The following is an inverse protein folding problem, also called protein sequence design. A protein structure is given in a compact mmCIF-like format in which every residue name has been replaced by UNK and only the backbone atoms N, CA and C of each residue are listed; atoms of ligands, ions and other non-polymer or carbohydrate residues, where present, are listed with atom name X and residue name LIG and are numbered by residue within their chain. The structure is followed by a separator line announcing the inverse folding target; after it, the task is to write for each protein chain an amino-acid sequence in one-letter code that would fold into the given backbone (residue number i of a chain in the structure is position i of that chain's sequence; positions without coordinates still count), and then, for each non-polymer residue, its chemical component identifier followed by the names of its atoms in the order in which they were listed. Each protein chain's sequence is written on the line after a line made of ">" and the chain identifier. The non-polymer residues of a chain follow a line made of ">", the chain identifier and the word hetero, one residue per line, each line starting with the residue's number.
data_IF_750784863153
#
_entry.id   IF_750784863153
#
_cell.length_a   1.000
_cell.length_b   1.000
_cell.length_c   1.000
_cell.angle_alpha   90.00
_cell.angle_beta   90.00
_cell.angle_gamma   90.00
#
_symmetry.space_group_name_H-M   'P 1'
#
loop_
_entity.id
_entity.type
_entity.pdbx_description
1 polymer ?
#
# COMPACT_ATOMS: atom_id res chain seq x y z
N UNK A 1 64.06 -64.74 15.81
CA UNK A 1 64.12 -63.34 15.37
C UNK A 1 62.74 -62.57 14.81
N UNK A 2 61.83 -62.02 16.16
CA UNK A 2 62.67 -60.94 17.00
C UNK A 2 62.73 -59.79 16.07
N UNK A 3 62.11 -59.17 15.68
CA UNK A 3 61.63 -57.62 16.63
C UNK A 3 62.58 -56.76 17.03
N UNK A 4 61.71 -55.00 16.65
CA UNK A 4 62.08 -54.06 17.06
C UNK A 4 63.31 -53.47 15.23
N UNK A 5 63.62 -51.99 15.09
CA UNK A 5 62.94 -51.10 15.68
C UNK A 5 63.19 -49.62 14.50
N UNK A 6 61.91 -49.01 14.45
CA UNK A 6 62.05 -47.42 13.93
C UNK A 6 61.00 -46.74 15.10
N UNK A 7 61.84 -45.86 15.59
CA UNK A 7 61.59 -44.57 16.73
C UNK A 7 60.79 -43.73 15.39
N UNK A 8 59.15 -43.61 16.41
CA UNK A 8 58.96 -42.13 17.13
C UNK A 8 59.86 -41.01 16.87
N UNK A 9 58.94 -40.29 15.98
CA UNK A 9 58.99 -38.99 16.88
C UNK A 9 57.81 -38.47 16.15
N UNK A 10 56.97 -37.98 17.52
CA UNK A 10 55.86 -37.22 17.33
C UNK A 10 55.98 -36.16 17.45
N UNK A 11 55.04 -35.12 16.19
CA UNK A 11 54.95 -34.15 16.72
C UNK A 11 53.20 -33.55 16.27
N UNK A 12 53.11 -33.59 17.61
CA UNK A 12 51.58 -33.20 18.00
C UNK A 12 51.55 -31.77 16.93
N UNK A 13 50.97 -31.69 16.13
CA UNK A 13 50.19 -30.40 15.64
C UNK A 13 48.89 -30.27 16.11
N UNK A 14 48.68 -29.48 17.06
CA UNK A 14 47.57 -29.32 17.72
C UNK A 14 47.08 -27.77 17.82
N UNK A 15 46.37 -27.01 17.85
CA UNK A 15 45.68 -25.94 17.81
C UNK A 15 46.26 -24.27 17.33
N UNK A 16 46.15 -24.28 16.49
CA UNK A 16 45.32 -22.74 16.42
C UNK A 16 44.37 -22.19 15.42
N UNK A 17 43.41 -22.96 15.43
CA UNK A 17 42.08 -22.33 14.41
C UNK A 17 41.54 -21.21 15.08
N UNK A 18 42.33 -20.37 15.22
CA UNK A 18 41.39 -18.78 15.38
C UNK A 18 40.15 -19.02 14.55
N UNK A 19 39.04 -19.49 14.92
CA UNK A 19 38.08 -19.37 14.37
C UNK A 19 37.28 -17.98 14.64
N UNK A 20 37.14 -17.27 14.22
CA UNK A 20 37.32 -15.70 14.01
C UNK A 20 35.07 -15.55 14.08
N UNK A 21 34.71 -15.78 15.36
CA UNK A 21 33.00 -15.89 15.48
C UNK A 21 32.84 -14.38 14.80
N UNK A 22 32.43 -13.98 14.24
CA UNK A 22 31.69 -12.47 13.50
C UNK A 22 30.61 -12.80 13.98
N UNK A 23 30.23 -12.17 15.07
CA UNK A 23 28.59 -12.11 15.24
C UNK A 23 28.30 -10.88 13.84
N UNK A 24 27.62 -11.56 13.16
CA UNK A 24 26.66 -10.91 12.20
C UNK A 24 25.67 -10.58 13.34
N UNK A 25 25.65 -9.17 13.91
CA UNK A 25 24.08 -7.95 14.02
C UNK A 25 23.33 -8.68 13.27
N UNK A 26 21.68 -8.84 13.42
CA UNK A 26 21.11 -8.71 12.27
C UNK A 26 20.75 -8.15 12.04
N UNK A 27 20.86 -7.81 10.75
CA UNK A 27 20.52 -6.48 9.58
C UNK A 27 19.23 -7.04 9.32
N UNK A 28 18.23 -5.97 9.64
CA UNK A 28 16.97 -6.12 8.99
C UNK A 28 16.80 -6.21 7.97
N UNK A 29 16.59 -7.53 7.37
CA UNK A 29 16.59 -8.24 6.07
C UNK A 29 16.20 -6.84 4.87
N UNK A 30 16.38 -6.50 3.79
CA UNK A 30 16.32 -5.34 3.41
C UNK A 30 14.72 -5.80 2.34
N UNK A 31 14.59 -6.90 2.33
CA UNK A 31 13.24 -7.81 2.36
C UNK A 31 11.92 -7.45 3.26
N UNK A 32 12.14 -6.43 4.48
CA UNK A 32 10.58 -6.24 5.37
C UNK A 32 10.53 -4.47 4.79
N UNK A 33 11.45 -3.79 3.88
CA UNK A 33 11.21 -2.72 3.64
C UNK A 33 10.04 -2.58 2.47
N UNK A 34 9.09 -2.12 3.13
CA UNK A 34 7.65 -1.65 2.02
C UNK A 34 7.52 -0.82 1.02
N UNK A 35 8.67 0.42 1.52
CA UNK A 35 8.84 1.57 0.47
C UNK A 35 9.21 2.86 1.30
N UNK A 36 9.29 4.05 0.64
CA UNK A 36 9.81 5.21 1.18
C UNK A 36 8.59 6.49 1.28
N UNK A 37 8.85 7.00 1.93
CA UNK A 37 7.88 8.13 2.04
C UNK A 37 8.27 9.06 1.60
N UNK A 38 7.89 10.13 0.63
CA UNK A 38 8.27 11.45 0.36
C UNK A 38 7.16 12.43 0.53
N UNK A 39 7.26 13.36 1.52
CA UNK A 39 6.43 14.94 1.61
C UNK A 39 7.43 15.68 2.93
N UNK A 40 7.03 16.69 3.28
CA UNK A 40 7.40 17.78 3.28
C UNK A 40 6.23 17.84 4.70
N UNK A 41 5.49 17.73 4.47
CA UNK A 41 4.35 17.78 6.02
C UNK A 41 3.84 16.59 6.21
N UNK A 42 4.16 15.13 5.76
CA UNK A 42 3.51 13.84 6.18
C UNK A 42 4.14 13.46 7.79
N UNK A 43 3.55 13.04 8.52
CA UNK A 43 3.43 12.50 9.46
C UNK A 43 3.59 10.67 9.32
N UNK A 44 4.73 9.93 10.13
CA UNK A 44 4.21 8.60 9.86
C UNK A 44 4.52 8.13 11.11
N UNK A 45 4.35 7.24 11.53
CA UNK A 45 3.85 6.57 12.71
C UNK A 45 3.97 4.98 12.50
N UNK A 46 4.69 3.95 13.18
CA UNK A 46 4.48 2.48 13.51
C UNK A 46 5.71 2.07 13.10
N UNK A 47 5.94 1.20 12.57
CA UNK A 47 7.08 0.28 12.10
C UNK A 47 7.93 1.29 11.06
N UNK A 48 9.17 2.43 11.50
CA UNK A 48 9.49 3.14 10.54
C UNK A 48 11.40 3.00 10.81
N UNK A 49 11.74 3.26 9.39
CA UNK A 49 13.72 3.24 9.84
C UNK A 49 13.54 4.66 9.43
N UNK A 50 14.35 5.67 10.06
CA UNK A 50 14.87 7.06 9.81
C UNK A 50 15.84 6.88 8.95
N UNK A 51 15.75 7.44 7.64
CA UNK A 51 17.64 7.45 6.92
C UNK A 51 17.74 8.58 6.49
N UNK A 52 18.77 9.05 6.40
CA UNK A 52 19.17 10.54 5.75
C UNK A 52 18.94 10.85 4.44
N UNK A 53 17.90 10.35 3.98
CA UNK A 53 17.15 10.52 2.58
C UNK A 53 15.74 10.62 2.70
N UNK A 54 15.45 10.18 3.57
CA UNK A 54 13.56 9.80 3.89
C UNK A 54 12.91 8.73 4.78
N UNK A 55 11.47 8.58 5.30
CA UNK A 55 11.71 7.08 5.93
C UNK A 55 11.06 6.59 5.18
N UNK A 56 12.07 5.00 5.56
CA UNK A 56 11.93 3.80 5.29
C UNK A 56 10.49 2.91 6.43
N UNK A 57 9.29 2.96 5.62
CA UNK A 57 8.11 2.35 6.01
C UNK A 57 8.41 0.07 5.84
N UNK A 58 8.05 -0.25 7.23
CA UNK A 58 8.17 -1.54 7.22
C UNK A 58 6.54 -1.87 7.54
N UNK A 59 6.48 -3.21 7.72
CA UNK A 59 4.85 -3.69 8.04
C UNK A 59 4.41 -3.03 8.80
N UNK A 60 3.00 -2.37 9.54
CA UNK A 60 2.29 -2.02 10.19
C UNK A 60 2.84 -0.38 10.57
N UNK A 61 3.46 0.43 9.34
CA UNK A 61 2.85 2.09 9.53
C UNK A 61 2.17 2.24 9.45
N UNK A 62 1.68 4.00 9.69
CA UNK A 62 0.56 4.53 9.76
C UNK A 62 1.41 5.98 8.59
N UNK A 63 0.77 6.24 7.44
CA UNK A 63 1.20 7.36 6.92
C UNK A 63 0.09 8.70 6.90
N UNK A 64 0.07 9.89 7.39
CA UNK A 64 -0.95 10.47 7.95
C UNK A 64 -0.21 12.12 7.07
N UNK A 65 -0.96 11.97 5.78
CA UNK A 65 -1.01 13.36 4.94
C UNK A 65 -0.93 14.57 5.23
N UNK A 66 -0.29 15.79 5.05
CA UNK A 66 -0.52 16.92 5.57
C UNK A 66 -1.86 17.63 4.81
N UNK A 67 -1.08 19.03 4.34
CA UNK A 67 -1.42 19.65 3.29
C UNK A 67 -1.10 19.33 2.08
N UNK A 68 -0.40 18.61 1.69
CA UNK A 68 -0.11 17.71 0.18
C UNK A 68 0.01 17.12 0.32
N UNK A 69 0.08 16.06 -0.90
CA UNK A 69 -0.20 14.87 -1.51
C UNK A 69 1.54 14.32 -1.09
N UNK A 70 1.66 12.97 -0.34
CA UNK A 70 2.26 12.88 0.51
C UNK A 70 2.83 10.76 -0.52
N UNK A 71 3.92 11.01 -1.16
CA UNK A 71 4.75 9.90 -2.29
C UNK A 71 5.24 8.91 -0.93
N UNK A 72 4.30 7.83 -1.69
CA UNK A 72 5.02 6.44 -0.98
C UNK A 72 5.86 5.84 -2.01
N UNK A 73 6.60 5.60 -1.86
CA UNK A 73 7.21 5.09 -3.49
C UNK A 73 7.72 3.25 -2.58
N UNK A 74 6.87 2.48 -3.24
CA UNK A 74 7.10 0.98 -3.08
C UNK A 74 8.29 0.65 -3.67
N UNK A 75 9.13 -0.77 -2.54
CA UNK A 75 10.47 -1.32 -2.42
C UNK A 75 9.97 -1.93 -4.09
N UNK A 76 8.87 -2.24 -3.83
CA UNK A 76 8.49 -3.49 -5.48
C UNK A 76 8.60 -2.52 -6.61
N UNK A 77 8.51 -1.13 -6.94
CA UNK A 77 8.62 -0.24 -7.77
C UNK A 77 6.83 0.29 -7.89
N UNK A 78 6.42 1.36 -8.53
CA UNK A 78 5.59 2.05 -8.47
C UNK A 78 5.53 2.93 -7.39
N UNK A 79 4.20 4.07 -7.05
CA UNK A 79 4.38 4.97 -6.28
C UNK A 79 2.67 4.94 -5.53
N UNK A 80 2.52 4.76 -4.40
CA UNK A 80 1.34 5.53 -4.21
C UNK A 80 1.61 6.68 -3.37
N UNK A 81 0.12 7.44 -3.88
CA UNK A 81 -0.04 8.66 -3.71
C UNK A 81 -1.09 8.99 -2.46
N UNK A 82 -1.34 9.55 -1.14
CA UNK A 82 -1.91 9.78 -0.35
C UNK A 82 -2.52 10.92 0.00
N UNK A 83 -3.64 11.66 -0.53
CA UNK A 83 -4.39 12.53 -0.66
C UNK A 83 -3.95 13.61 0.53
N UNK A 84 -3.81 14.76 0.49
CA UNK A 84 -3.84 15.90 2.02
C UNK A 84 -5.10 14.96 2.99
N UNK A 85 -5.38 15.47 4.04
CA UNK A 85 -5.89 14.82 5.03
C UNK A 85 -6.27 13.68 5.04
N UNK A 86 -5.57 12.56 4.65
CA UNK A 86 -5.70 11.24 4.45
C UNK A 86 -4.80 10.05 5.38
N UNK A 87 -5.16 9.25 6.13
CA UNK A 87 -4.60 8.64 6.93
C UNK A 87 -4.83 7.14 5.99
N UNK A 88 -3.30 6.64 5.73
CA UNK A 88 -3.05 5.13 4.97
C UNK A 88 -2.43 4.21 6.71
N UNK A 89 -2.78 3.07 7.17
CA UNK A 89 -1.76 2.23 7.31
C UNK A 89 -1.57 1.45 6.27
N UNK A 90 -0.38 0.52 6.28
CA UNK A 90 0.76 -0.03 5.36
C UNK A 90 1.06 -1.47 6.14
N UNK A 91 0.44 -2.22 5.32
CA UNK A 91 0.72 -4.00 5.83
C UNK A 91 1.76 -4.48 4.58
N UNK A 92 1.99 -5.80 4.98
CA UNK A 92 2.84 -6.50 3.60
C UNK A 92 2.75 -7.59 4.37
N UNK A 93 1.79 -8.80 3.47
CA UNK A 93 1.65 -9.84 4.13
C UNK A 93 2.06 -10.81 2.74
N UNK A 94 3.35 -11.68 3.36
CA UNK A 94 3.43 -12.77 3.13
C UNK A 94 2.38 -13.59 2.71
N UNK A 95 1.94 -14.25 1.22
CA UNK A 95 1.46 -15.49 1.00
C UNK A 95 1.91 -16.85 0.79
N UNK A 96 1.54 -17.99 0.70
CA UNK A 96 1.90 -19.24 1.17
C UNK A 96 2.52 -18.99 -0.15
N UNK A 97 2.88 -18.79 -1.41
CA UNK A 97 3.74 -19.02 -2.57
C UNK A 97 4.85 -17.82 -2.53
N UNK A 98 5.45 -17.18 -0.94
CA UNK A 98 6.39 -16.59 -0.88
C UNK A 98 6.31 -15.15 -1.72
N UNK A 99 5.20 -14.56 -2.32
CA UNK A 99 4.65 -13.39 -2.90
C UNK A 99 4.54 -12.50 -1.37
N UNK A 100 5.10 -11.52 -1.72
CA UNK A 100 4.34 -10.30 -0.71
C UNK A 100 3.49 -9.12 -1.47
N UNK A 101 2.46 -9.40 -0.89
CA UNK A 101 0.94 -8.70 -1.04
C UNK A 101 0.86 -7.52 -0.02
N UNK A 102 1.07 -6.52 -0.81
CA UNK A 102 0.29 -5.25 -0.15
C UNK A 102 -0.84 -5.04 0.44
N UNK A 103 -1.24 -4.78 1.70
CA UNK A 103 -2.62 -4.05 1.98
C UNK A 103 -2.80 -2.86 2.65
N UNK A 104 -2.81 -1.86 1.95
CA UNK A 104 -3.27 -0.28 2.44
C UNK A 104 -5.18 -0.01 2.97
N UNK A 105 -4.85 0.44 4.03
CA UNK A 105 -6.14 0.90 5.00
C UNK A 105 -6.16 1.76 4.92
N UNK A 106 -7.49 2.75 4.37
CA UNK A 106 -7.77 3.68 4.29
C UNK A 106 -8.88 3.77 5.19
N UNK A 107 -9.05 4.92 6.07
CA UNK A 107 -9.96 5.23 7.13
C UNK A 107 -10.50 6.04 6.48
N UNK A 108 -10.14 7.27 6.12
CA UNK A 108 -11.18 8.38 5.40
C UNK A 108 -9.82 9.43 4.16
N UNK A 109 -10.18 10.06 3.00
CA UNK A 109 -10.04 10.49 2.25
C UNK A 109 -9.16 9.77 1.29
N UNK A 110 -8.70 9.93 0.51
CA UNK A 110 -7.94 9.42 -0.88
C UNK A 110 -6.78 8.84 -0.86
N UNK A 111 -6.27 7.67 -1.61
CA UNK A 111 -5.01 7.61 -2.11
C UNK A 111 -5.24 7.12 -3.89
N UNK A 112 -4.25 7.64 -4.37
CA UNK A 112 -4.29 7.11 -5.84
C UNK A 112 -2.81 6.24 -5.98
N UNK A 113 -3.23 4.58 -6.74
CA UNK A 113 -1.79 4.18 -6.88
C UNK A 113 -1.31 3.89 -8.23
N UNK A 114 0.14 4.08 -8.72
CA UNK A 114 0.83 4.09 -9.59
C UNK A 114 1.54 2.76 -9.77
N UNK A 115 1.28 1.99 -9.90
CA UNK A 115 2.59 0.86 -10.01
C UNK A 115 1.78 -0.68 -10.78
N UNK A 116 2.43 -1.87 -11.29
CA UNK A 116 2.53 -2.52 -12.16
C UNK A 116 2.38 -3.75 -10.95
N UNK A 117 1.51 -4.37 -11.60
CA UNK A 117 2.02 -6.39 -10.22
C UNK A 117 2.07 -7.20 -11.69
N UNK A 118 3.49 -7.77 -11.57
CA UNK A 118 3.44 -9.08 -12.60
C UNK A 118 2.46 -10.11 -12.44
N UNK A 119 2.46 -10.45 -11.09
CA UNK A 119 1.76 -11.50 -10.44
C UNK A 119 1.43 -11.19 -9.01
N UNK A 120 0.17 -11.52 -8.26
CA UNK A 120 -0.09 -11.75 -6.56
C UNK A 120 -1.43 -10.45 -7.17
N UNK A 121 -1.83 -10.15 -5.40
CA UNK A 121 -2.87 -9.38 -5.42
C UNK A 121 -2.18 -8.35 -4.41
N UNK A 122 -2.62 -7.09 -4.45
CA UNK A 122 -3.25 -6.12 -3.45
C UNK A 122 -4.94 -5.88 -2.90
N UNK A 123 -4.38 -5.02 -1.38
CA UNK A 123 -5.47 -4.99 -1.44
C UNK A 123 -5.93 -3.49 -0.92
N UNK A 124 -6.74 -2.83 -1.13
CA UNK A 124 -7.43 -1.23 -0.48
C UNK A 124 -8.13 -1.65 0.38
N UNK A 125 -8.13 -1.37 1.60
CA UNK A 125 -9.11 -1.51 2.50
C UNK A 125 -10.26 0.37 2.67
N UNK A 126 -11.15 0.20 3.03
CA UNK A 126 -11.98 1.00 3.48
C UNK A 126 -12.62 0.42 4.89
N UNK A 127 -13.35 1.53 5.38
CA UNK A 127 -14.63 1.19 5.77
C UNK A 127 -15.32 0.35 5.78
N UNK A 128 -16.25 0.08 4.46
CA UNK A 128 -17.02 -0.35 3.93
C UNK A 128 -16.79 -1.29 2.72
N UNK A 129 -15.28 -1.33 1.99
CA UNK A 129 -15.27 -2.33 0.95
C UNK A 129 -13.74 -2.78 1.63
N UNK A 130 -13.27 -3.52 0.96
CA UNK A 130 -11.93 -4.25 0.40
C UNK A 130 -12.00 -4.11 -1.04
N UNK A 131 -11.15 -3.31 -2.00
CA UNK A 131 -11.07 -3.42 -3.36
C UNK A 131 -9.58 -4.39 -3.30
N UNK A 132 -9.60 -5.13 -4.33
CA UNK A 132 -8.75 -6.16 -4.60
C UNK A 132 -8.25 -6.08 -6.36
N UNK A 133 -6.92 -5.59 -6.03
CA UNK A 133 -6.44 -5.33 -7.49
C UNK A 133 -5.36 -6.32 -7.72
N UNK A 134 -5.99 -7.49 -8.68
CA UNK A 134 -5.55 -9.04 -9.38
C UNK A 134 -4.68 -8.11 -10.17
N UNK A 135 -3.37 -8.80 -10.03
CA UNK A 135 -2.33 -8.56 -11.58
C UNK A 135 -2.57 -10.38 -12.29
N UNK A 136 -2.08 -10.08 -13.59
CA UNK A 136 -1.21 -9.41 -13.59
C UNK A 136 -2.07 -8.36 -14.79
N UNK A 137 -1.24 -6.37 -14.48
CA UNK A 137 -1.66 -5.87 -15.27
C UNK A 137 -0.96 -4.11 -14.31
N UNK A 138 -1.10 -3.53 -15.05
CA UNK A 138 -0.89 -1.64 -14.82
C UNK A 138 -1.96 -1.17 -13.77
N UNK A 139 -1.71 -0.21 -13.17
CA UNK A 139 -2.31 -0.14 -12.34
C UNK A 139 -2.51 1.21 -11.56
N UNK A 140 -3.70 2.13 -12.33
CA UNK A 140 -3.22 3.72 -12.08
C UNK A 140 -4.96 3.99 -11.96
N UNK A 141 -5.31 3.65 -10.44
CA UNK A 141 -6.24 3.57 -9.61
C UNK A 141 -6.23 5.04 -8.50
N UNK A 142 -7.29 5.72 -8.68
CA UNK A 142 -7.78 6.56 -7.29
C UNK A 142 -9.03 6.04 -6.63
N UNK A 143 -8.91 5.73 -5.06
CA UNK A 143 -9.90 5.11 -4.36
C UNK A 143 -10.06 6.43 -3.46
N UNK A 144 -11.04 6.51 -2.77
CA UNK A 144 -11.82 7.55 -1.40
C UNK A 144 -12.65 6.87 -0.53
N UNK A 145 -12.83 7.24 0.70
CA UNK A 145 -13.81 7.05 1.17
C UNK A 145 -13.79 8.06 2.14
N UNK A 146 -14.85 8.82 2.45
CA UNK A 146 -15.33 9.45 3.16
C UNK A 146 -16.31 8.94 4.28
N UNK A 147 -16.44 9.63 5.93
CA UNK A 147 -16.90 8.83 6.68
C UNK A 147 -18.64 8.82 6.92
N UNK A 148 -18.69 8.81 5.91
CA UNK A 148 -20.32 8.56 5.31
C UNK A 148 -20.39 7.34 4.58
N UNK A 149 -19.28 6.35 5.13
CA UNK A 149 -19.10 5.39 3.61
C UNK A 149 -19.40 5.49 2.13
N UNK A 150 -19.25 6.52 2.23
CA UNK A 150 -19.20 6.76 0.38
C UNK A 150 -18.01 6.38 0.08
N UNK A 151 -17.95 5.26 -0.96
CA UNK A 151 -16.59 4.74 -1.18
C UNK A 151 -16.66 4.84 -3.06
N UNK A 152 -15.65 6.05 -3.70
CA UNK A 152 -15.19 6.67 -4.93
C UNK A 152 -14.07 5.54 -5.91
N UNK A 153 -14.09 4.83 -6.35
CA UNK A 153 -13.10 3.90 -7.15
C UNK A 153 -13.11 4.61 -8.65
N UNK A 154 -11.74 5.22 -9.43
CA UNK A 154 -11.73 5.55 -10.43
C UNK A 154 -10.36 5.52 -11.12
N UNK A 155 -10.56 4.19 -12.00
CA UNK A 155 -9.37 3.97 -12.88
C UNK A 155 -8.96 5.25 -13.59
N UNK A 156 -7.70 5.52 -13.73
CA UNK A 156 -7.01 6.89 -14.13
C UNK A 156 -6.44 6.14 -15.58
N UNK A 157 -5.86 7.39 -16.23
CA UNK A 157 -5.18 6.89 -17.55
C UNK A 157 -4.14 6.07 -17.38
N UNK A 158 -4.13 4.75 -18.46
CA UNK A 158 -3.57 3.98 -18.48
C UNK A 158 -3.99 3.06 -17.83
N UNK A 159 -4.70 2.73 -17.09
CA UNK A 159 -4.83 1.60 -16.32
C UNK A 159 -5.42 0.55 -17.12
N UNK A 160 -5.30 -0.75 -17.17
CA UNK A 160 -5.45 -1.93 -17.99
C UNK A 160 -5.73 -2.96 -17.26
N UNK A 161 -6.16 -2.63 -16.11
CA UNK A 161 -6.70 -4.01 -15.20
C UNK A 161 -7.89 -3.42 -14.52
N UNK A 162 -8.38 -4.78 -14.15
CA UNK A 162 -9.62 -4.81 -13.45
C UNK A 162 -9.60 -4.42 -11.91
N UNK A 163 -10.72 -4.56 -11.22
CA UNK A 163 -10.47 -4.22 -9.83
C UNK A 163 -11.81 -5.07 -9.30
N UNK A 164 -11.43 -5.62 -8.06
CA UNK A 164 -12.58 -6.06 -7.77
C UNK A 164 -13.02 -5.54 -6.19
N UNK A 165 -14.29 -5.40 -6.21
CA UNK A 165 -14.96 -4.34 -4.75
C UNK A 165 -15.83 -5.54 -3.95
N UNK A 166 -15.62 -5.55 -3.01
CA UNK A 166 -15.75 -6.59 -2.29
C UNK A 166 -16.82 -5.81 -0.80
N UNK A 167 -17.86 -5.81 -0.49
CA UNK A 167 -18.49 -5.43 0.82
C UNK A 167 -17.44 -6.13 1.78
N UNK A 168 -17.38 -5.71 3.14
CA UNK A 168 -16.76 -6.10 4.14
C UNK A 168 -18.30 -6.80 5.31
N UNK A 169 -18.98 -6.01 5.28
CA UNK A 169 -20.46 -6.67 5.96
C UNK A 169 -21.15 -6.79 5.00
N UNK A 170 -20.96 -7.59 4.40
CA UNK A 170 -21.75 -8.36 3.21
C UNK A 170 -21.79 -9.06 2.28
N UNK A 171 -22.32 -9.35 1.20
CA UNK A 171 -21.76 -10.40 0.11
C UNK A 171 -21.54 -9.74 -1.16
N UNK A 172 -21.80 -8.52 -1.11
CA UNK A 172 -22.03 -7.84 -2.39
C UNK A 172 -20.28 -7.98 -3.14
N UNK A 173 -20.41 -8.29 -4.52
CA UNK A 173 -19.08 -8.50 -5.15
C UNK A 173 -19.30 -7.28 -6.56
N UNK A 174 -18.18 -6.30 -6.66
CA UNK A 174 -18.71 -5.51 -7.84
C UNK A 174 -17.01 -5.38 -9.01
N UNK A 175 -17.34 -5.47 -10.18
CA UNK A 175 -15.83 -5.57 -11.18
C UNK A 175 -15.82 -4.38 -11.73
N UNK A 176 -14.82 -3.46 -11.30
CA UNK A 176 -14.84 -1.97 -12.25
C UNK A 176 -13.88 -2.50 -12.91
N UNK A 177 -14.28 -2.03 -14.03
CA UNK A 177 -13.53 -2.06 -15.50
C UNK A 177 -12.30 -1.26 -15.91
N UNK A 178 -11.85 -0.99 -16.53
CA UNK A 178 -10.61 -0.13 -16.75
C UNK A 178 -10.60 1.27 -17.24
N UNK A 179 -11.83 1.41 -17.94
CA UNK A 179 -12.29 2.92 -18.29
C UNK A 179 -13.69 3.19 -17.80
N UNK A 180 -14.12 2.98 -16.69
CA UNK A 180 -15.51 2.88 -15.82
C UNK A 180 -15.09 3.25 -14.33
N UNK A 181 -15.37 4.69 -14.20
CA UNK A 181 -15.41 4.99 -12.47
C UNK A 181 -16.92 4.18 -11.92
N UNK A 182 -16.55 4.18 -10.94
CA UNK A 182 -18.05 3.48 -9.92
C UNK A 182 -17.82 4.64 -8.75
N UNK A 183 -18.84 4.79 -8.19
CA UNK A 183 -19.06 5.78 -6.76
C UNK A 183 -20.29 4.92 -5.82
N UNK A 184 -19.64 3.87 -4.93
CA UNK A 184 -20.40 3.19 -3.54
C UNK A 184 -21.15 4.36 -2.60
N UNK A 185 -22.23 4.32 -3.08
CA UNK A 185 -23.35 5.03 -1.79
C UNK A 185 -23.21 4.19 -0.48
N UNK A 186 -23.29 4.62 0.87
CA UNK A 186 -23.48 4.05 1.89
C UNK A 186 -23.24 2.81 2.39
N UNK A 187 -21.51 3.07 1.76
CA UNK A 187 -20.95 1.62 1.79
C UNK A 187 -21.71 0.28 1.12
N UNK A 188 -22.69 0.32 0.75
CA UNK A 188 -23.31 -0.88 -0.42
C UNK A 188 -23.19 -0.81 -2.35
N UNK A 189 -22.71 -1.86 -2.46
CA UNK A 189 -22.46 -2.50 -3.99
C UNK A 189 -23.86 -2.05 -4.78
N UNK A 190 -25.31 -2.33 -4.42
CA UNK A 190 -25.97 -2.30 -4.46
C UNK A 190 -26.58 -0.61 -5.04
N UNK A 191 -25.73 0.30 -4.23
CA UNK A 191 -26.24 1.30 -4.83
C UNK A 191 -24.79 2.05 -5.36
N UNK A 192 -24.39 1.10 -6.11
CA UNK A 192 -23.08 1.68 -7.16
C UNK A 192 -24.01 2.54 -7.89
N UNK A 193 -23.29 3.54 -8.12
CA UNK A 193 -23.69 4.83 -9.72
C UNK A 193 -22.30 4.81 -10.38
N UNK A 194 -22.70 5.14 -11.78
CA UNK A 194 -21.43 5.47 -12.47
C UNK A 194 -20.74 7.24 -12.18
N UNK A 195 -19.52 6.85 -12.37
CA UNK A 195 -19.03 7.97 -11.40
C UNK A 195 -19.62 9.26 -11.56
N UNK A 196 -19.98 10.46 -10.73
CA UNK A 196 -19.99 11.59 -11.25
C UNK A 196 -18.64 12.36 -10.33
N UNK A 197 -18.28 12.09 -9.43
CA UNK A 197 -17.61 12.85 -8.62
C UNK A 197 -15.89 12.80 -9.02
N UNK A 198 -15.19 13.95 -8.78
CA UNK A 198 -13.69 14.06 -9.07
C UNK A 198 -13.09 12.89 -7.69
N UNK A 199 -12.75 11.70 -7.67
CA UNK A 199 -12.23 11.06 -7.56
C UNK A 199 -10.35 10.27 -7.42
N UNK A 200 -9.04 10.45 -6.11
CA UNK A 200 -8.08 10.77 -6.39
C UNK A 200 -7.92 11.83 -5.81
N UNK A 201 -6.68 12.28 -5.56
CA UNK A 201 -5.57 13.60 -5.63
C UNK A 201 -5.49 14.65 -6.21
N UNK A 202 -5.85 16.17 -5.25
CA UNK A 202 -5.44 17.31 -6.51
C UNK A 202 -4.33 17.43 -7.02
N UNK A 203 -4.53 17.88 -8.09
CA UNK A 203 -3.21 18.20 -9.11
C UNK A 203 -1.92 18.89 -8.08
N UNK A 204 -1.01 17.92 -7.81
CA UNK A 204 0.13 19.64 -7.68
C UNK A 204 0.45 19.82 -8.56
N UNK A 205 0.28 21.42 -8.17
CA UNK A 205 1.04 22.43 -8.95
C UNK A 205 2.05 22.13 -9.86
N UNK A 206 2.66 21.30 -11.02
CA UNK A 206 4.01 21.22 -10.95
C UNK A 206 4.34 22.80 -11.53
N UNK A 207 5.68 23.28 -10.51
CA UNK A 207 5.73 24.49 -11.40
C UNK A 207 6.64 24.23 -12.10
N UNK A 208 6.88 24.18 -13.27
CA UNK A 208 6.82 23.99 -14.94
C UNK A 208 8.66 25.37 -14.44
N UNK A 209 9.51 24.61 -13.92
CA UNK A 209 10.81 25.59 -14.71
C UNK A 209 10.66 26.48 -15.86
N UNK A 210 10.46 27.25 -15.67
CA UNK A 210 10.38 28.51 -16.96
C UNK A 210 11.56 27.85 -17.92
N UNK A 211 11.59 27.04 -19.02
CA UNK A 211 12.00 27.07 -19.67
C UNK A 211 12.84 28.69 -20.04
N UNK A 212 13.92 28.94 -19.91
CA UNK A 212 15.37 30.13 -20.46
C UNK A 212 14.07 30.08 -21.82
N UNK A 213 14.03 31.62 -21.82
CA UNK A 213 13.54 32.16 -23.03
C UNK A 213 14.80 32.66 -23.80
N UNK A 214 14.28 32.06 -24.80
CA UNK A 214 15.22 32.19 -26.05
C UNK A 214 15.59 33.46 -26.29
N UNK A 215 17.07 33.30 -26.37
CA UNK A 215 17.97 34.72 -27.00
C UNK A 215 17.35 35.38 -28.10
N UNK A 216 16.66 36.61 -27.76
CA UNK A 216 15.92 37.42 -29.21
C UNK A 216 17.94 38.37 -29.70
N UNK A 217 17.71 38.00 -30.65
CA UNK A 217 18.80 38.65 -30.94
C UNK A 217 19.33 40.47 -31.20
N UNK A 218 19.96 40.68 -30.15
CA UNK A 218 20.18 42.44 -29.81
C UNK A 218 21.07 43.05 -31.23
N UNK A 219 20.33 44.35 -31.51
CA UNK A 219 20.91 45.47 -32.61
C UNK A 219 21.19 46.76 -31.92
N UNK A 220 22.01 47.63 -31.95
CA UNK A 220 22.60 48.46 -31.16
C UNK A 220 22.04 50.20 -31.39
N UNK A 221 21.49 50.79 -30.37
CA UNK A 221 22.35 51.88 -30.47
C UNK A 221 22.15 52.70 -28.60
N UNK A 222 23.39 53.68 -28.72
CA UNK A 222 23.35 54.33 -27.67
C UNK A 222 24.44 55.49 -28.28
N UNK A 223 24.98 56.68 -27.82
CA UNK A 223 24.66 56.81 -26.14
C UNK A 223 23.68 58.49 -26.59
N UNK A 224 23.37 59.43 -25.33
CA UNK A 224 23.90 59.98 -24.32
C UNK A 224 22.85 60.84 -23.62
N UNK A 225 22.79 60.51 -22.42
CA UNK A 225 23.09 61.63 -21.25
C UNK A 225 22.48 61.26 -20.01
N UNK A 226 23.78 60.79 -18.74
CA UNK A 226 23.73 60.59 -17.78
C UNK A 226 23.63 62.12 -17.37
N UNK A 227 24.12 62.63 -15.47
CA UNK A 227 23.82 62.01 -14.54
C UNK A 227 22.78 61.84 -13.65
N UNK A 228 22.15 61.54 -12.36
CA UNK A 228 22.94 61.58 -11.36
C UNK A 228 22.33 60.56 -9.89
N UNK A 229 23.44 60.05 -9.07
CA UNK A 229 22.91 58.80 -8.17
C UNK A 229 22.62 59.60 -6.98
N UNK A 230 22.13 58.50 -6.68
CA UNK A 230 21.96 58.54 -5.13
C UNK A 230 21.38 56.89 -4.65
N UNK A 231 22.80 56.13 -3.92
CA UNK A 231 22.68 54.92 -3.12
C UNK A 231 21.72 55.07 -2.14
N UNK A 232 20.82 53.92 -1.74
CA UNK A 232 20.64 53.55 -0.14
C UNK A 232 20.78 52.32 -0.30
N UNK A 233 21.82 52.03 0.78
CA UNK A 233 21.98 50.59 1.69
C UNK A 233 20.86 50.65 3.07
N UNK A 234 20.57 49.36 2.97
CA UNK A 234 19.38 49.58 3.77
C UNK A 234 19.64 49.93 5.46
N UNK A 235 18.68 50.47 6.73
CA UNK A 235 18.80 50.78 7.87
C UNK A 235 18.03 50.06 8.06
N UNK A 236 17.72 48.86 9.08
CA UNK A 236 16.74 48.31 9.03
C UNK A 236 16.85 48.67 11.04
N UNK A 237 15.93 49.61 11.97
CA UNK A 237 15.86 49.94 13.33
C UNK A 237 14.46 50.85 13.30
N UNK A 238 13.77 50.32 14.01
CA UNK A 238 12.87 51.26 15.06
C UNK A 238 11.03 50.44 14.66
N UNK A 239 10.42 49.59 15.06
CA UNK A 239 9.22 49.31 16.00
C UNK A 239 8.07 50.31 15.26
N UNK A 240 7.40 49.21 14.44
CA UNK A 240 6.23 49.84 13.56
C UNK A 240 4.72 49.16 14.62
N UNK A 241 4.01 50.52 15.08
CA UNK A 241 3.25 50.09 15.83
C UNK A 241 1.46 49.23 15.41
N UNK A 242 0.86 48.72 16.18
CA UNK A 242 0.16 47.99 15.57
C UNK A 242 -0.93 48.38 15.52
N UNK A 243 -1.50 48.22 14.94
CA UNK A 243 -3.47 49.12 13.98
C UNK A 243 -3.96 49.20 15.31
N UNK A 244 -5.42 50.07 15.61
CA UNK A 244 -5.95 50.00 16.58
C UNK A 244 -7.29 49.18 16.02
N UNK A 245 -7.25 48.71 17.35
CA UNK A 245 -8.70 47.30 17.68
C UNK A 245 -9.99 48.35 17.97
N UNK A 246 -11.22 47.60 16.96
CA UNK A 246 -12.25 47.74 17.00
C UNK A 246 -13.20 47.37 18.24
N UNK A 247 -14.27 48.34 18.92
CA UNK A 247 -14.72 48.03 19.76
C UNK A 247 -15.81 46.69 19.91
N UNK A 248 -15.90 45.54 19.71
CA UNK A 248 -16.45 44.46 19.77
C UNK A 248 -16.31 42.80 20.13
N UNK A 249 -15.10 42.55 19.84
CA UNK A 249 -14.39 41.66 19.32
C UNK A 249 -13.40 41.19 20.57
N UNK A 250 -14.23 40.01 21.44
CA UNK A 250 -13.87 39.15 22.29
C UNK A 250 -12.25 38.43 22.04
N UNK A 251 -11.41 39.20 22.29
CA UNK A 251 -10.10 38.08 21.99
C UNK A 251 -9.61 37.49 23.47
N UNK A 252 -9.70 36.69 23.55
CA UNK A 252 -9.11 35.39 24.38
C UNK A 252 -7.59 35.38 24.06
N UNK A 253 -7.10 36.27 24.97
CA UNK A 253 -5.29 35.89 25.17
C UNK A 253 -5.20 34.91 26.04
N UNK A 254 -5.05 33.89 25.72
CA UNK A 254 -4.38 33.06 27.00
C UNK A 254 -3.37 32.78 27.17
N UNK A 255 -3.07 33.30 28.46
CA UNK A 255 -1.29 33.67 28.73
C UNK A 255 -1.47 32.65 29.69
N UNK A 256 -0.82 31.66 29.17
CA UNK A 256 -0.26 30.31 29.79
C UNK A 256 1.36 30.28 30.21
N UNK A 257 1.71 30.98 31.63
CA UNK A 257 2.86 30.82 31.95
C UNK A 257 3.83 29.26 32.05
N UNK A 258 4.41 28.96 30.89
CA UNK A 258 5.22 27.90 30.63
C UNK A 258 5.91 27.65 32.27
N UNK A 259 5.63 26.74 33.22
CA UNK A 259 6.51 25.98 34.23
C UNK A 259 7.58 25.00 33.87
N UNK A 260 9.06 25.24 33.66
CA UNK A 260 9.45 23.90 33.26
C UNK A 260 9.94 23.53 34.96
N UNK A 261 9.89 22.46 35.63
CA UNK A 261 10.05 22.03 36.47
C UNK A 261 10.94 21.03 36.06
N UNK A 262 12.49 20.89 36.27
CA UNK A 262 13.24 20.02 36.15
C UNK A 262 13.97 19.66 36.70
N UNK A 263 13.26 19.31 38.10
CA UNK A 263 13.15 18.75 39.59
C UNK A 263 12.25 17.61 40.27
N UNK A 264 11.43 17.24 38.93
CA UNK A 264 10.49 15.82 39.23
C UNK A 264 10.79 14.93 38.50
N UNK A 265 11.01 13.53 38.84
CA UNK A 265 10.71 12.85 37.99
C UNK A 265 9.33 12.51 37.59
N UNK A 266 9.22 12.82 36.25
CA UNK A 266 7.55 12.28 36.29
C UNK A 266 6.95 10.94 36.11
N UNK A 267 5.69 10.45 36.63
CA UNK A 267 5.30 9.36 36.52
C UNK A 267 5.61 8.05 36.25
N UNK A 268 6.26 7.38 36.26
CA UNK A 268 7.04 5.81 35.77
C UNK A 268 5.99 5.22 35.31
N UNK A 269 5.87 4.38 33.92
CA UNK A 269 5.02 3.91 33.25
C UNK A 269 4.89 2.47 34.54
N UNK A 270 3.59 2.37 35.30
CA UNK A 270 3.49 0.66 35.53
C UNK A 270 4.06 -0.32 35.07
N UNK A 271 5.08 -0.72 34.60
CA UNK A 271 5.13 -2.19 33.94
C UNK A 271 5.76 -3.36 34.37
N UNK A 272 5.23 -3.08 36.05
CA UNK A 272 6.16 -4.02 36.65
C UNK A 272 5.09 -5.58 37.01
N UNK A 273 3.28 -5.13 36.89
CA UNK A 273 2.81 -6.14 37.23
C UNK A 273 1.93 -7.65 35.97
N UNK A 274 2.97 -7.00 35.27
CA UNK A 274 2.51 -7.70 33.87
C UNK A 274 2.97 -9.24 33.97
N UNK A 275 4.30 -9.77 34.61
CA UNK A 275 4.97 -10.68 34.78
C UNK A 275 4.25 -12.45 35.22
N UNK A 276 3.15 -12.23 35.76
CA UNK A 276 2.85 -13.60 35.88
C UNK A 276 0.95 -14.02 35.78
N UNK A 277 1.25 -14.00 34.36
CA UNK A 277 0.03 -14.95 34.03
C UNK A 277 0.36 -16.15 33.56
N UNK A 278 -0.20 -17.41 34.15
CA UNK A 278 0.05 -18.49 33.71
C UNK A 278 -0.68 -18.75 32.95
N UNK A 279 0.02 -19.12 31.67
CA UNK A 279 -0.24 -19.28 30.42
C UNK A 279 -1.34 -20.75 30.10
N UNK A 280 -1.40 -21.60 30.94
CA UNK A 280 -1.72 -23.01 31.35
C UNK A 280 -3.47 -23.27 31.70
N UNK A 281 -4.20 -23.17 30.72
CA UNK A 281 -5.80 -23.39 31.13
C UNK A 281 -6.25 -22.86 29.96
N UNK A 282 -6.52 -22.69 28.58
CA UNK A 282 -7.07 -22.42 27.30
C UNK A 282 -7.85 -24.18 27.03
N UNK A 283 -8.39 -24.25 26.53
CA UNK A 283 -8.91 -25.30 26.44
C UNK A 283 -9.23 -26.33 25.05
N UNK A 284 -8.62 -25.12 24.18
CA UNK A 284 -9.20 -24.57 22.57
C UNK A 284 -7.73 -25.36 21.74
N UNK A 285 -6.75 -25.43 22.75
CA UNK A 285 -5.57 -26.11 21.70
C UNK A 285 -5.57 -27.78 21.83
N UNK A 286 -6.65 -28.47 21.17
CA UNK A 286 -6.45 -29.91 21.62
C UNK A 286 -6.12 -29.71 20.13
N UNK A 287 -4.54 -30.21 20.09
CA UNK A 287 -4.50 -30.61 18.88
C UNK A 287 -4.44 -31.83 18.53
N UNK A 288 -5.43 -32.65 18.29
CA UNK A 288 -6.17 -34.03 17.86
C UNK A 288 -5.65 -33.98 16.22
N UNK A 289 -4.77 -34.98 16.21
CA UNK A 289 -4.37 -35.50 14.86
C UNK A 289 -5.30 -35.67 14.10
N UNK A 290 -6.03 -34.55 12.99
CA UNK A 290 -6.89 -34.69 11.77
C UNK A 290 -5.97 -36.06 10.84
N UNK A 291 -7.15 -36.95 11.06
CA UNK A 291 -6.44 -38.51 9.88
C UNK A 291 -6.81 -38.28 8.74
N UNK A 292 -6.41 -37.85 7.96
CA UNK A 292 -6.75 -38.00 6.84
C UNK A 292 -7.86 -39.48 6.24
N UNK A 293 -8.83 -38.69 5.63
CA UNK A 293 -9.68 -39.95 5.34
C UNK A 293 -8.88 -41.04 4.33
N UNK A 294 -9.37 -42.24 4.72
CA UNK A 294 -8.10 -43.20 3.77
C UNK A 294 -8.94 -43.10 2.22
N UNK A 295 -8.14 -42.73 1.23
CA UNK A 295 -8.18 -42.97 0.06
C UNK A 295 -9.01 -44.24 -0.64
N UNK A 296 -10.45 -44.80 -0.64
CA UNK A 296 -10.89 -45.81 -1.76
C UNK A 296 -9.91 -46.02 -2.71
N UNK A 297 -9.31 -47.00 -2.89
CA UNK A 297 -8.84 -47.99 -3.60
C UNK A 297 -9.57 -48.26 -4.57
N UNK A 298 -10.19 -47.43 -5.80
CA UNK A 298 -11.03 -48.56 -6.57
C UNK A 298 -10.06 -49.27 -7.23
N UNK A 299 -10.35 -50.33 -7.20
CA UNK A 299 -9.64 -51.45 -8.04
C UNK A 299 -10.03 -51.29 -9.11
N UNK A 300 -9.25 -51.49 -10.43
CA UNK A 300 -9.41 -51.59 -11.58
C UNK A 300 -10.27 -52.87 -12.23
N UNK A 301 -10.88 -51.98 -13.09
CA UNK A 301 -12.07 -53.16 -13.54
C UNK A 301 -11.28 -53.14 -15.01
N UNK A 302 -11.54 -54.06 -16.33
CA UNK A 302 -11.02 -54.20 -17.42
C UNK A 302 -11.53 -53.37 -18.61
N UNK A 303 -11.11 -53.45 -19.93
CA UNK A 303 -11.53 -52.05 -20.69
C UNK A 303 -12.82 -52.92 -21.51
N UNK A 304 -13.52 -51.72 -21.57
CA UNK A 304 -14.86 -51.65 -22.62
C UNK A 304 -14.53 -51.79 -23.97
N UNK A 305 -14.44 -52.38 -25.00
CA UNK A 305 -14.51 -52.02 -26.67
C UNK A 305 -15.00 -50.97 -26.63
N UNK A 306 -14.41 -50.01 -27.79
CA UNK A 306 -15.10 -48.81 -28.10
C UNK A 306 -16.40 -49.16 -29.15
N UNK A 307 -17.52 -48.41 -29.44
CA UNK A 307 -18.67 -48.87 -30.36
C UNK A 307 -17.98 -47.61 -31.44
N UNK A 308 -17.76 -48.40 -32.84
CA UNK A 308 -18.23 -48.12 -34.00
C UNK A 308 -19.17 -47.45 -33.87
N UNK A 309 -18.92 -45.56 -34.59
CA UNK A 309 -19.40 -45.02 -35.39
C UNK A 309 -20.69 -45.20 -36.21
N UNK A 310 -21.63 -45.24 -35.77
CA UNK A 310 -22.90 -45.57 -36.92
C UNK A 310 -23.87 -44.81 -37.49
N UNK A 311 -23.61 -43.97 -38.93
CA UNK A 311 -24.04 -42.78 -39.19
C UNK A 311 -25.14 -43.21 -39.22
N UNK A 312 -26.74 -43.07 -38.66
CA UNK A 312 -28.17 -42.96 -38.89
C UNK A 312 -28.69 -41.93 -39.35
N UNK A 313 -29.25 -42.52 -40.43
CA UNK A 313 -29.67 -41.43 -41.69
C UNK A 313 -30.84 -40.34 -41.15
N UNK A 314 -31.08 -39.38 -41.88
CA UNK A 314 -31.30 -38.71 -41.97
C UNK A 314 -33.45 -38.51 -42.29
N UNK A 315 -33.72 -39.89 -42.28
CA UNK A 315 -35.06 -39.71 -42.94
C UNK A 315 -36.28 -40.36 -41.90
N UNK A 316 -36.21 -39.84 -40.42
CA UNK A 316 -37.73 -39.54 -39.85
C UNK A 316 -38.32 -38.52 -39.77
N UNK A 317 -38.06 -37.38 -40.79
CA UNK A 317 -39.27 -36.83 -40.24
C UNK A 317 -40.34 -36.19 -41.47
N UNK A 318 -40.61 -37.61 -42.19
CA UNK A 318 -41.82 -36.95 -43.36
C UNK A 318 -43.20 -37.97 -42.78
N UNK A 319 -43.28 -38.81 -41.79
CA UNK A 319 -44.17 -40.05 -41.60
C UNK A 319 -45.38 -39.56 -40.49
N UNK A 320 -45.26 -38.41 -39.93
CA UNK A 320 -46.51 -37.69 -39.59
C UNK A 320 -47.82 -36.68 -40.16
N UNK A 321 -47.21 -36.12 -41.02
CA UNK A 321 -48.03 -35.64 -41.92
C UNK A 321 -49.27 -35.67 -42.71
N UNK A 322 -49.67 -37.44 -43.12
CA UNK A 322 -49.80 -37.92 -43.77
C UNK A 322 -51.32 -38.84 -43.16
N UNK A 323 -51.25 -39.02 -42.17
CA UNK A 323 -52.44 -39.37 -41.13
C UNK A 323 -53.33 -38.71 -40.20
N UNK A 324 -53.48 -37.22 -40.69
CA UNK A 324 -54.74 -36.67 -40.61
C UNK A 324 -55.72 -36.14 -41.55
N UNK A 325 -55.32 -36.48 -42.85
CA UNK A 325 -56.40 -36.47 -43.78
C UNK A 325 -57.10 -36.77 -44.65
N UNK A 326 -56.72 -38.42 -44.43
CA UNK A 326 -57.77 -39.55 -44.80
C UNK A 326 -57.42 -40.43 -44.04
N UNK A 327 -58.83 -41.04 -43.40
CA UNK A 327 -58.56 -42.27 -41.85
C UNK A 327 -59.77 -42.03 -41.30
N UNK A 328 -60.95 -42.91 -41.62
CA UNK A 328 -62.40 -42.98 -41.09
C UNK A 328 -62.15 -43.61 -39.36
#
# INVERSE_FOLDING_TARGET
>A
MICHSRRVVSLVCLVFATVWLSAQNPQPAESDVVGEVYASDASVQGSVIFASGGTRLLSGSTVSSGTATTALRLSRGGEVRVCPGSNVQVNSVVNQSQERNLVLSLDTGGLEAYYSLPSGSDSVVTPDFRITLVGPGEFHVAIGADPHGNTCVQPLRGNNAALIVNELMGEGSYQVKPNQGVYFLNGRIKDAVANVAACGCPATPVRRATETAEQQPVAPVTPDKAPEIAASQPTADVTQPLPPVQPNEVHVQVDAPMVFNAAEPGPAPEIEQLVQLPLTQLPWFSSEPVVPPAVFRVSATPPVEKPKREKKGFFGRLRGMFAAIFGK
#
